data_IF_829167642033
#
_entry.id   IF_829167642033
#
_cell.length_a   1.000
_cell.length_b   1.000
_cell.length_c   1.000
_cell.angle_alpha   90.00
_cell.angle_beta   90.00
_cell.angle_gamma   90.00
#
_symmetry.space_group_name_H-M   'P 1'
#
loop_
_entity.id
_entity.type
_entity.pdbx_description
1 polymer ?
#
# COMPACT_ATOMS: atom_id res chain seq x y z
N UNK A 1 -58.12 13.31 3.75
CA UNK A 1 -58.99 12.30 4.00
C UNK A 1 -58.91 11.67 2.51
N UNK A 2 -57.93 10.32 2.28
CA UNK A 2 -58.35 9.75 1.46
C UNK A 2 -59.12 8.42 1.65
N UNK A 3 -60.33 7.88 1.52
CA UNK A 3 -61.17 6.94 2.04
C UNK A 3 -60.56 5.53 1.19
N UNK A 4 -59.68 4.80 2.23
CA UNK A 4 -58.99 3.78 1.71
C UNK A 4 -60.12 2.24 1.39
N UNK A 5 -61.52 2.55 1.37
CA UNK A 5 -62.49 1.66 1.56
C UNK A 5 -63.04 2.02 0.68
N UNK A 6 -63.03 2.08 -0.60
CA UNK A 6 -64.05 2.26 -1.54
C UNK A 6 -64.23 0.83 -2.93
N UNK A 7 -65.07 -0.01 -2.03
CA UNK A 7 -64.79 -1.14 -3.14
C UNK A 7 -65.22 -0.75 -5.00
N UNK A 8 -63.97 -1.69 -5.55
CA UNK A 8 -64.36 -1.11 -7.13
C UNK A 8 -65.61 -1.86 -7.63
N UNK A 9 -66.53 -2.63 -6.51
CA UNK A 9 -67.25 -3.05 -7.21
C UNK A 9 -68.48 -1.84 -7.30
N UNK A 10 -68.61 -0.89 -6.10
CA UNK A 10 -69.73 0.15 -6.21
C UNK A 10 -68.99 1.58 -7.12
N UNK A 11 -67.99 1.22 -7.81
CA UNK A 11 -67.57 2.31 -9.18
C UNK A 11 -67.87 1.40 -10.12
N UNK A 12 -68.69 -0.08 -10.01
CA UNK A 12 -68.61 -0.16 -11.47
C UNK A 12 -67.19 -0.84 -12.32
N UNK A 13 -66.23 -1.34 -11.19
CA UNK A 13 -64.66 -1.77 -12.15
C UNK A 13 -64.63 -1.02 -12.45
N UNK A 14 -64.29 0.52 -12.64
CA UNK A 14 -63.33 1.54 -12.82
C UNK A 14 -62.16 1.96 -11.21
N UNK A 15 -61.56 2.66 -12.13
CA UNK A 15 -60.16 2.78 -10.65
C UNK A 15 -61.00 4.93 -10.17
N UNK A 16 -60.74 4.62 -8.57
CA UNK A 16 -61.41 6.07 -7.51
C UNK A 16 -61.06 7.26 -8.48
N UNK A 17 -59.86 6.91 -8.71
CA UNK A 17 -59.70 8.30 -10.03
C UNK A 17 -60.62 8.85 -11.58
N UNK A 18 -60.53 7.41 -11.77
CA UNK A 18 -61.23 7.40 -13.23
C UNK A 18 -62.99 7.59 -13.00
N UNK A 19 -63.50 7.35 -11.62
CA UNK A 19 -64.94 7.70 -11.25
C UNK A 19 -64.58 9.20 -10.92
N UNK A 20 -63.72 9.76 -10.04
CA UNK A 20 -63.56 11.51 -9.90
C UNK A 20 -63.69 12.10 -11.25
N UNK A 21 -63.10 12.29 -12.32
CA UNK A 21 -62.75 12.18 -13.70
C UNK A 21 -64.48 12.42 -13.94
N UNK A 22 -64.75 11.14 -14.23
CA UNK A 22 -66.21 11.35 -15.19
C UNK A 22 -67.41 11.90 -13.85
N UNK A 23 -66.85 11.83 -12.85
CA UNK A 23 -67.91 13.06 -12.30
C UNK A 23 -67.76 14.46 -12.15
N UNK A 24 -66.27 14.95 -12.41
CA UNK A 24 -66.01 15.99 -12.72
C UNK A 24 -66.71 16.87 -13.78
N UNK A 25 -66.76 15.81 -15.02
CA UNK A 25 -67.40 16.43 -16.24
C UNK A 25 -69.13 16.13 -16.03
N UNK A 26 -69.47 15.75 -15.18
CA UNK A 26 -71.28 16.10 -15.04
C UNK A 26 -71.19 17.02 -14.24
N UNK A 27 -70.56 17.08 -13.03
CA UNK A 27 -70.72 18.51 -11.83
C UNK A 27 -69.40 18.99 -11.61
N UNK A 28 -69.01 19.94 -12.50
CA UNK A 28 -67.87 20.25 -12.62
C UNK A 28 -67.88 21.82 -11.66
N UNK A 29 -69.36 22.01 -10.54
CA UNK A 29 -69.59 23.18 -9.93
C UNK A 29 -69.27 22.82 -8.60
N UNK A 30 -69.40 21.52 -8.30
CA UNK A 30 -69.00 20.77 -6.51
C UNK A 30 -67.54 20.71 -6.92
N UNK A 31 -66.18 21.21 -7.95
CA UNK A 31 -65.32 20.97 -7.86
C UNK A 31 -64.09 22.17 -8.27
N UNK A 32 -62.96 22.69 -6.88
CA UNK A 32 -62.27 23.61 -7.22
C UNK A 32 -61.25 23.71 -8.32
N UNK A 33 -60.86 22.21 -8.53
CA UNK A 33 -59.71 22.09 -9.52
C UNK A 33 -59.89 20.55 -9.93
N UNK A 34 -59.70 20.60 -11.25
CA UNK A 34 -59.56 19.61 -12.26
C UNK A 34 -58.81 18.40 -11.44
N UNK A 35 -59.40 17.12 -11.45
CA UNK A 35 -58.84 15.95 -11.06
C UNK A 35 -57.90 15.38 -12.22
N UNK A 36 -56.95 15.40 -11.23
CA UNK A 36 -55.66 15.46 -12.66
C UNK A 36 -55.07 13.59 -12.02
N UNK A 37 -54.82 13.17 -12.76
CA UNK A 37 -54.13 11.41 -12.21
C UNK A 37 -52.38 11.73 -12.46
N UNK A 38 -51.80 12.57 -11.70
CA UNK A 38 -50.90 13.04 -11.67
C UNK A 38 -50.19 11.30 -10.78
N UNK A 39 -49.48 10.77 -11.50
CA UNK A 39 -48.44 9.50 -11.16
C UNK A 39 -47.85 10.02 -10.22
N UNK A 40 -47.56 9.78 -8.90
CA UNK A 40 -47.06 10.80 -7.90
C UNK A 40 -45.62 10.83 -8.58
N UNK A 41 -44.87 12.01 -8.41
CA UNK A 41 -43.61 12.09 -8.39
C UNK A 41 -43.08 11.41 -7.72
N UNK A 42 -42.85 10.03 -8.28
CA UNK A 42 -41.81 8.73 -8.15
C UNK A 42 -40.37 9.41 -8.33
N UNK A 43 -39.60 10.46 -7.82
CA UNK A 43 -38.53 10.48 -7.47
C UNK A 43 -37.92 9.04 -6.86
N UNK A 44 -37.56 8.28 -7.71
CA UNK A 44 -37.39 6.88 -7.22
C UNK A 44 -35.93 6.73 -6.86
N UNK A 45 -35.97 7.53 -5.66
CA UNK A 45 -35.24 6.89 -4.75
C UNK A 45 -36.46 5.80 -3.52
N UNK A 46 -36.02 4.37 -4.62
CA UNK A 46 -36.38 3.66 -3.66
C UNK A 46 -35.63 3.14 -2.59
N UNK A 47 -35.70 2.92 -1.01
CA UNK A 47 -34.85 2.98 -0.53
C UNK A 47 -34.55 1.17 -0.78
N UNK A 48 -34.29 0.73 -1.52
CA UNK A 48 -34.10 -0.88 -1.28
C UNK A 48 -32.69 -0.98 -1.21
N UNK A 49 -32.53 -2.24 0.06
CA UNK A 49 -31.37 -2.32 0.20
C UNK A 49 -31.05 -3.69 -0.36
N UNK A 50 -31.44 -4.31 -0.91
CA UNK A 50 -31.24 -5.29 -2.30
C UNK A 50 -30.89 -4.90 -3.00
N UNK A 51 -28.94 -5.45 -3.21
CA UNK A 51 -28.01 -4.75 -4.49
C UNK A 51 -29.22 -5.50 -6.16
N UNK A 52 -29.84 -6.72 -5.73
CA UNK A 52 -30.22 -6.92 -7.16
C UNK A 52 -31.57 -6.26 -7.68
N UNK A 53 -32.43 -5.36 -6.94
CA UNK A 53 -33.58 -4.83 -7.17
C UNK A 53 -33.16 -3.84 -7.58
N UNK A 54 -32.17 -3.12 -8.17
CA UNK A 54 -31.42 -2.06 -8.59
C UNK A 54 -31.15 -2.56 -9.95
N UNK A 55 -31.39 -3.70 -10.54
CA UNK A 55 -31.07 -4.20 -11.73
C UNK A 55 -32.10 -3.88 -12.64
N UNK A 56 -33.28 -4.04 -12.51
CA UNK A 56 -34.45 -3.64 -13.04
C UNK A 56 -35.06 -2.41 -13.04
N UNK A 57 -34.69 -1.27 -12.49
CA UNK A 57 -34.71 0.21 -12.66
C UNK A 57 -33.65 1.25 -13.70
N UNK A 58 -32.68 0.93 -13.99
CA UNK A 58 -31.61 1.64 -14.63
C UNK A 58 -32.33 2.32 -15.57
N UNK A 59 -32.87 3.29 -15.70
CA UNK A 59 -32.95 4.43 -16.42
C UNK A 59 -32.41 5.46 -16.04
N UNK A 60 -31.25 5.98 -16.44
CA UNK A 60 -30.88 6.72 -17.84
C UNK A 60 -29.61 5.90 -18.37
N UNK A 61 -28.99 5.39 -19.72
CA UNK A 61 -27.54 5.26 -20.04
C UNK A 61 -27.64 4.67 -21.69
N UNK A 62 -28.63 4.01 -22.27
CA UNK A 62 -28.77 4.00 -23.56
C UNK A 62 -28.33 4.64 -24.59
N UNK A 63 -28.95 5.95 -24.02
CA UNK A 63 -28.83 7.27 -25.19
C UNK A 63 -27.79 7.90 -24.37
N UNK A 64 -27.29 7.48 -23.56
CA UNK A 64 -25.74 8.68 -22.59
C UNK A 64 -24.61 8.47 -23.82
N UNK A 65 -24.41 7.82 -24.34
CA UNK A 65 -23.39 7.17 -24.96
C UNK A 65 -22.63 8.34 -26.32
N UNK A 66 -24.57 8.78 -26.71
CA UNK A 66 -24.42 9.98 -27.90
C UNK A 66 -23.72 11.18 -27.35
N UNK A 67 -23.59 11.52 -26.02
CA UNK A 67 -23.03 12.90 -25.74
C UNK A 67 -21.29 12.54 -25.04
N UNK A 68 -21.35 11.70 -24.63
CA UNK A 68 -19.75 11.37 -23.98
C UNK A 68 -19.50 12.23 -22.60
N UNK A 69 -20.46 12.36 -22.18
CA UNK A 69 -20.70 12.54 -20.61
C UNK A 69 -21.81 11.91 -20.10
N UNK A 70 -21.52 10.77 -18.91
CA UNK A 70 -22.75 10.58 -18.08
C UNK A 70 -23.15 11.69 -17.16
N UNK A 71 -24.78 11.53 -17.69
CA UNK A 71 -25.47 13.06 -16.60
C UNK A 71 -25.56 12.35 -15.05
N UNK A 72 -24.87 12.54 -14.43
CA UNK A 72 -25.86 12.35 -12.89
C UNK A 72 -26.76 12.62 -12.63
N UNK A 73 -27.33 11.17 -12.46
CA UNK A 73 -28.55 10.93 -11.60
C UNK A 73 -28.77 12.59 -10.31
N UNK A 74 -29.66 13.77 -10.52
CA UNK A 74 -29.38 14.43 -9.54
C UNK A 74 -29.18 14.63 -7.99
N UNK A 75 -27.50 15.00 -7.82
CA UNK A 75 -27.73 14.84 -6.09
C UNK A 75 -26.73 13.68 -5.99
N UNK A 76 -26.91 12.79 -6.92
CA UNK A 76 -25.89 11.75 -6.87
C UNK A 76 -24.11 11.99 -7.14
N UNK A 77 -23.23 11.17 -5.85
CA UNK A 77 -22.16 11.54 -6.27
C UNK A 77 -21.72 10.75 -7.29
N UNK A 78 -20.74 12.10 -8.15
CA UNK A 78 -19.72 11.32 -9.01
C UNK A 78 -18.48 10.01 -8.32
N UNK A 79 -18.10 9.14 -9.41
CA UNK A 79 -17.50 8.45 -8.48
C UNK A 79 -16.68 8.30 -10.28
N UNK A 80 -15.11 8.35 -9.28
CA UNK A 80 -14.37 9.23 -10.44
C UNK A 80 -13.10 7.32 -9.91
N UNK A 81 -12.79 6.05 -10.35
CA UNK A 81 -12.18 5.19 -10.13
C UNK A 81 -10.86 5.27 -10.96
N UNK A 82 -9.93 4.98 -9.91
CA UNK A 82 -8.84 5.37 -10.57
C UNK A 82 -7.64 3.37 -10.21
N UNK A 83 -6.70 3.23 -11.08
CA UNK A 83 -5.84 2.23 -10.79
C UNK A 83 -4.63 2.73 -10.96
N UNK A 84 -3.10 2.66 -10.15
CA UNK A 84 -1.94 2.98 -10.27
C UNK A 84 -1.51 1.49 -9.80
N UNK A 85 -0.41 0.95 -9.87
CA UNK A 85 0.60 0.06 -9.55
C UNK A 85 1.17 0.72 -8.68
N UNK A 86 1.64 -0.05 -7.50
CA UNK A 86 1.54 -0.02 -5.89
C UNK A 86 2.27 -0.79 -5.30
N UNK A 87 3.14 -0.59 -4.01
CA UNK A 87 2.86 -1.75 -3.28
C UNK A 87 1.65 -2.11 -2.10
N UNK A 88 1.24 -3.25 -2.10
CA UNK A 88 -0.02 -3.40 -1.02
C UNK A 88 1.00 -3.31 0.15
N UNK A 89 -0.14 -3.17 1.43
CA UNK A 89 0.14 -3.39 2.95
C UNK A 89 1.49 -4.67 3.14
N UNK A 90 1.28 -5.77 1.94
CA UNK A 90 2.26 -6.87 2.35
C UNK A 90 3.64 -6.69 1.48
N UNK A 91 3.98 -5.47 1.30
CA UNK A 91 5.49 -5.35 0.32
C UNK A 91 4.96 -5.74 -0.79
N UNK A 92 4.08 -7.15 -1.31
CA UNK A 92 3.87 -7.46 -2.71
C UNK A 92 3.33 -6.44 -3.92
N UNK A 93 4.38 -5.72 -5.13
CA UNK A 93 3.71 -5.55 -6.41
C UNK A 93 2.19 -5.63 -6.48
N UNK A 94 1.17 -4.78 -6.31
CA UNK A 94 -0.24 -4.75 -6.54
C UNK A 94 -0.84 -3.90 -7.46
N UNK A 95 -2.09 -3.80 -8.05
CA UNK A 95 -2.73 -2.58 -8.80
C UNK A 95 -3.81 -2.24 -6.93
N UNK A 96 -3.02 -0.98 -6.77
CA UNK A 96 -3.75 -0.27 -6.21
C UNK A 96 -4.95 0.32 -6.99
N UNK A 97 -6.45 0.33 -5.84
CA UNK A 97 -7.93 0.77 -6.83
C UNK A 97 -7.73 1.62 -5.56
N UNK A 98 -8.11 2.95 -6.43
CA UNK A 98 -8.40 4.21 -5.50
C UNK A 98 -9.65 4.82 -6.00
N UNK A 99 -11.15 5.03 -5.18
CA UNK A 99 -12.00 6.07 -5.79
C UNK A 99 -11.95 7.28 -5.48
N UNK A 100 -12.53 8.11 -6.24
CA UNK A 100 -12.81 9.96 -5.03
C UNK A 100 -13.68 10.21 -5.60
N UNK A 101 -15.28 10.80 -4.81
CA UNK A 101 -16.15 11.70 -5.09
C UNK A 101 -16.38 12.54 -4.83
N UNK A 102 -17.12 13.10 -5.42
CA UNK A 102 -17.52 14.75 -5.41
C UNK A 102 -19.27 14.94 -5.08
N UNK A 103 -19.60 15.57 -4.30
CA UNK A 103 -21.08 15.93 -4.14
C UNK A 103 -21.67 16.89 -4.54
N UNK A 104 -22.90 16.26 -5.90
CA UNK A 104 -23.01 16.88 -6.45
C UNK A 104 -24.80 18.40 -5.57
N UNK A 105 -24.42 19.24 -5.84
CA UNK A 105 -25.36 20.32 -5.29
C UNK A 105 -27.25 19.74 -6.35
N UNK A 106 -27.97 19.39 -5.55
CA UNK A 106 -29.09 19.64 -6.57
C UNK A 106 -30.04 20.93 -6.68
N UNK A 107 -29.94 21.36 -8.05
CA UNK A 107 -30.43 22.50 -8.53
C UNK A 107 -31.25 22.79 -7.91
N UNK A 108 -31.27 24.27 -7.76
CA UNK A 108 -32.11 24.95 -7.08
C UNK A 108 -34.00 25.26 -7.57
N UNK A 109 -34.17 24.08 -8.32
CA UNK A 109 -35.21 24.11 -9.19
C UNK A 109 -36.47 23.35 -7.75
N UNK A 110 -35.83 22.88 -6.67
CA UNK A 110 -36.39 21.57 -5.95
C UNK A 110 -36.98 22.88 -4.52
N UNK A 111 -36.18 24.47 -4.18
CA UNK A 111 -36.28 25.20 -2.69
C UNK A 111 -37.25 25.09 -2.67
N UNK A 112 -38.56 24.51 -3.27
CA UNK A 112 -40.10 25.23 -2.89
C UNK A 112 -40.56 24.05 -1.94
N UNK A 113 -40.21 22.93 -1.54
CA UNK A 113 -40.62 21.92 -0.97
C UNK A 113 -39.60 21.90 0.55
N UNK A 114 -39.89 22.81 1.21
CA UNK A 114 -39.29 22.47 2.91
C UNK A 114 -37.91 22.03 3.15
N UNK A 115 -36.84 21.80 2.37
CA UNK A 115 -35.62 21.78 1.89
C UNK A 115 -34.36 23.24 1.67
N UNK A 116 -34.31 23.62 2.76
CA UNK A 116 -33.32 24.58 2.33
C UNK A 116 -32.25 24.48 1.10
N UNK A 117 -31.50 25.60 0.34
CA UNK A 117 -30.68 25.87 -0.46
C UNK A 117 -29.49 24.95 -0.51
N UNK A 118 -29.22 24.05 0.20
CA UNK A 118 -28.18 22.77 0.03
C UNK A 118 -28.16 21.36 0.62
N UNK A 119 -29.72 20.90 -0.23
CA UNK A 119 -30.33 19.81 0.37
C UNK A 119 -29.09 18.63 -0.35
N UNK A 120 -28.34 18.49 0.21
CA UNK A 120 -26.85 17.78 -0.49
C UNK A 120 -27.34 16.23 -0.41
N UNK A 121 -27.06 15.37 -1.14
CA UNK A 121 -27.36 13.61 -0.41
C UNK A 121 -25.99 13.07 -0.54
N UNK A 122 -25.13 13.45 0.48
CA UNK A 122 -23.58 12.99 0.08
C UNK A 122 -23.25 11.48 0.62
N UNK A 123 -21.88 11.12 -0.16
CA UNK A 123 -21.70 9.65 -0.13
C UNK A 123 -21.55 9.31 1.25
N UNK A 124 -21.99 7.67 1.21
CA UNK A 124 -21.83 7.37 2.56
C UNK A 124 -20.20 6.43 2.44
N UNK A 125 -19.17 6.76 2.79
CA UNK A 125 -17.95 6.40 2.65
C UNK A 125 -17.73 5.03 2.89
N UNK A 126 -18.48 4.20 4.12
CA UNK A 126 -18.35 3.49 4.45
C UNK A 126 -18.99 1.94 3.58
N UNK A 127 -20.01 2.81 2.46
CA UNK A 127 -20.96 1.22 1.82
C UNK A 127 -19.51 1.83 0.52
N UNK A 128 -18.73 1.97 0.22
CA UNK A 128 -17.60 1.43 -0.79
C UNK A 128 -17.56 0.37 -1.24
N UNK A 129 -18.07 -0.40 -2.15
CA UNK A 129 -17.84 -1.58 -2.59
C UNK A 129 -16.65 -1.84 -3.87
N UNK A 130 -15.82 -2.35 -4.09
CA UNK A 130 -15.17 -2.75 -5.23
C UNK A 130 -15.62 -4.20 -5.82
N UNK A 131 -15.71 -4.04 -7.26
CA UNK A 131 -15.73 -5.15 -8.15
C UNK A 131 -14.87 -5.71 -9.06
N UNK A 132 -13.57 -6.28 -9.34
CA UNK A 132 -13.17 -6.50 -10.65
C UNK A 132 -13.49 -7.93 -11.07
N UNK A 133 -13.53 -7.49 -12.37
CA UNK A 133 -13.88 -8.46 -12.96
C UNK A 133 -12.70 -9.15 -14.30
N UNK A 134 -12.10 -9.68 -13.79
CA UNK A 134 -10.97 -10.67 -14.94
C UNK A 134 -11.38 -10.87 -16.46
N UNK A 135 -10.97 -11.48 -17.29
CA UNK A 135 -11.58 -11.21 -18.58
C UNK A 135 -11.99 -12.94 -18.81
N UNK A 136 -11.85 -13.87 -18.07
CA UNK A 136 -12.82 -15.21 -17.64
C UNK A 136 -13.98 -15.15 -16.81
N UNK A 137 -14.47 -13.52 -16.12
CA UNK A 137 -15.29 -13.54 -15.40
C UNK A 137 -15.37 -13.96 -13.98
N UNK A 138 -13.86 -14.32 -13.33
CA UNK A 138 -13.53 -14.57 -12.19
C UNK A 138 -13.26 -13.05 -11.60
N UNK A 139 -13.93 -12.95 -10.24
CA UNK A 139 -13.51 -11.97 -9.27
C UNK A 139 -12.39 -12.61 -8.28
N UNK A 140 -11.49 -11.23 -8.31
CA UNK A 140 -10.55 -11.69 -7.32
C UNK A 140 -10.15 -10.21 -7.07
N UNK A 141 -10.32 -9.77 -5.81
CA UNK A 141 -10.26 -8.70 -4.57
C UNK A 141 -10.05 -8.79 -2.97
N UNK A 142 -8.82 -8.01 -2.70
CA UNK A 142 -8.25 -8.11 -1.45
C UNK A 142 -8.77 -6.37 -1.46
N UNK A 143 -9.78 -6.53 -0.05
CA UNK A 143 -10.26 -5.02 0.54
C UNK A 143 -8.98 -4.16 0.97
N UNK A 144 -9.11 -2.87 0.57
CA UNK A 144 -7.62 -2.14 1.55
C UNK A 144 -8.39 -1.93 3.13
N UNK A 145 -7.38 -0.84 3.68
CA UNK A 145 -7.50 -0.30 5.14
C UNK A 145 -9.05 0.74 5.03
N UNK A 146 -8.93 1.31 3.88
CA UNK A 146 -9.73 1.87 3.81
C UNK A 146 -11.28 1.69 2.89
N UNK A 147 -12.33 2.01 2.56
CA UNK A 147 -13.95 1.67 2.42
C UNK A 147 -13.69 1.80 1.17
N UNK A 148 -12.36 3.32 0.31
CA UNK A 148 -12.60 3.67 -1.08
C UNK A 148 -11.18 2.76 -1.60
N UNK A 149 -10.53 2.21 -1.06
CA UNK A 149 -9.54 1.38 -1.18
C UNK A 149 -9.47 0.03 -1.45
N UNK A 150 -9.10 -0.69 -2.48
CA UNK A 150 -8.91 -2.15 -3.00
C UNK A 150 -7.77 -2.47 -3.28
N UNK A 151 -7.30 -3.58 -2.86
CA UNK A 151 -5.75 -4.34 -3.88
C UNK A 151 -6.10 -5.50 -5.17
N UNK A 152 -5.43 -5.62 -5.98
CA UNK A 152 -5.65 -6.51 -6.72
C UNK A 152 -3.85 -7.01 -7.77
N UNK A 153 -3.96 -8.09 -6.88
CA UNK A 153 -3.15 -8.91 -7.21
C UNK A 153 -3.30 -9.64 -8.49
N UNK A 154 -2.78 -9.06 -9.27
CA UNK A 154 -2.76 -9.82 -10.93
C UNK A 154 -1.22 -10.51 -11.08
N UNK A 155 -1.49 -11.40 -11.65
CA UNK A 155 -0.92 -12.38 -11.86
C UNK A 155 0.31 -12.42 -13.43
N UNK A 156 -0.28 -11.79 -13.79
CA UNK A 156 -0.07 -11.49 -15.57
C UNK A 156 -0.79 -10.21 -15.86
N UNK A 157 0.50 -10.02 -17.35
CA UNK A 157 0.09 -8.52 -17.85
C UNK A 157 -1.59 -8.93 -18.62
N UNK A 158 -2.66 -8.08 -17.86
CA UNK A 158 -4.07 -8.10 -18.60
C UNK A 158 -5.05 -7.34 -18.77
N UNK A 159 -5.71 -7.15 -19.33
CA UNK A 159 -7.20 -5.73 -19.29
C UNK A 159 -7.77 -6.07 -17.93
N UNK A 160 -8.17 -5.45 -17.20
CA UNK A 160 -8.99 -5.69 -16.41
C UNK A 160 -9.86 -4.85 -16.43
N UNK A 161 -11.18 -5.49 -16.04
CA UNK A 161 -12.43 -4.06 -16.09
C UNK A 161 -13.17 -3.77 -14.48
N UNK A 162 -12.42 -2.45 -14.00
CA UNK A 162 -12.60 -1.97 -12.87
C UNK A 162 -14.62 -1.92 -12.75
N UNK A 163 -15.09 -2.14 -11.49
CA UNK A 163 -16.56 -1.68 -10.96
C UNK A 163 -16.15 -1.34 -9.85
N UNK A 164 -17.28 0.09 -9.44
CA UNK A 164 -17.10 0.74 -8.18
C UNK A 164 -18.92 1.10 -7.96
N UNK A 165 -18.94 1.06 -6.80
CA UNK A 165 -20.44 1.37 -6.03
C UNK A 165 -20.62 1.28 -4.91
N UNK A 166 -21.83 2.19 -4.32
CA UNK A 166 -22.23 2.97 -2.93
C UNK A 166 -23.49 3.14 -2.52
N UNK A 167 -23.48 3.65 -1.34
CA UNK A 167 -24.75 4.20 -1.43
C UNK A 167 -24.52 5.63 -0.79
N UNK A 168 -25.61 6.94 -1.36
CA UNK A 168 -25.22 8.05 -0.36
C UNK A 168 -26.20 7.81 1.10
N UNK A 169 -25.87 8.42 1.57
CA UNK A 169 -26.42 8.78 3.14
C UNK A 169 -28.15 8.59 3.11
N UNK A 170 -28.60 9.03 2.26
CA UNK A 170 -30.32 9.19 2.16
C UNK A 170 -30.78 8.18 1.77
N UNK A 171 -29.55 7.03 1.30
CA UNK A 171 -30.16 5.14 1.40
C UNK A 171 -30.24 5.06 -0.16
N UNK A 172 -29.86 6.28 -1.12
CA UNK A 172 -29.78 5.88 -2.29
C UNK A 172 -28.46 5.84 -3.09
N UNK A 173 -28.85 4.44 -3.28
CA UNK A 173 -27.54 3.52 -4.34
C UNK A 173 -27.28 4.24 -5.57
N UNK A 174 -26.06 4.41 -6.19
CA UNK A 174 -25.18 4.66 -6.63
C UNK A 174 -24.29 3.42 -7.24
N UNK A 175 -24.73 2.79 -8.24
CA UNK A 175 -23.72 2.05 -9.20
C UNK A 175 -23.34 2.73 -10.52
N UNK A 176 -22.17 3.47 -10.06
CA UNK A 176 -21.09 3.74 -11.58
C UNK A 176 -20.52 2.99 -11.80
N UNK A 177 -21.05 2.53 -13.72
CA UNK A 177 -20.14 1.55 -14.43
C UNK A 177 -19.22 2.36 -14.63
N UNK A 178 -17.89 2.40 -14.64
CA UNK A 178 -16.69 3.26 -15.15
C UNK A 178 -15.85 2.10 -15.73
N UNK A 179 -16.35 1.62 -16.81
CA UNK A 179 -15.34 0.55 -17.52
C UNK A 179 -13.97 1.21 -17.48
N UNK A 180 -12.69 0.85 -16.75
CA UNK A 180 -11.30 1.44 -16.94
C UNK A 180 -10.53 -0.02 -17.63
N UNK A 181 -10.17 0.03 -18.42
CA UNK A 181 -9.05 -0.60 -18.99
C UNK A 181 -7.78 -0.36 -17.97
N UNK A 182 -6.97 -1.49 -17.34
CA UNK A 182 -5.88 -1.11 -17.02
C UNK A 182 -5.18 -2.43 -17.70
N UNK A 183 -3.90 -1.94 -17.47
CA UNK A 183 -3.25 -2.85 -17.58
C UNK A 183 -1.71 -3.29 -16.69
N UNK A 184 -1.83 -4.43 -16.34
CA UNK A 184 -0.69 -4.74 -14.90
C UNK A 184 0.60 -4.91 -15.84
N UNK A 185 1.74 -4.33 -15.37
CA UNK A 185 3.12 -4.55 -15.48
C UNK A 185 4.02 -4.92 -14.15
N UNK A 186 4.76 -6.24 -14.09
CA UNK A 186 5.30 -6.08 -13.31
C UNK A 186 6.75 -5.34 -12.99
N UNK A 187 7.15 -5.06 -14.40
CA UNK A 187 7.82 -3.87 -14.34
C UNK A 187 7.63 -2.69 -14.45
N UNK A 188 6.49 -2.29 -13.66
CA UNK A 188 6.00 -0.46 -13.94
C UNK A 188 7.31 0.22 -12.85
N UNK A 189 7.85 0.89 -13.22
CA UNK A 189 8.62 1.73 -12.15
C UNK A 189 8.25 2.18 -10.82
N UNK A 190 7.20 2.26 -10.86
CA UNK A 190 6.42 2.18 -9.58
C UNK A 190 6.83 1.30 -8.73
N UNK A 191 6.78 -0.03 -8.89
CA UNK A 191 7.15 -1.50 -8.41
C UNK A 191 8.18 -1.77 -8.57
N UNK A 192 9.30 -1.01 -9.20
CA UNK A 192 10.76 -1.28 -9.46
C UNK A 192 11.32 -0.75 -8.40
N UNK A 193 12.73 -1.32 -7.85
CA UNK A 193 13.82 -0.35 -7.21
C UNK A 193 14.35 0.98 -8.14
N UNK A 194 14.59 1.53 -7.26
CA UNK A 194 15.61 3.06 -8.04
C UNK A 194 16.49 2.13 -8.98
N UNK A 195 17.28 2.68 -10.24
CA UNK A 195 18.02 2.04 -10.90
C UNK A 195 19.25 2.76 -10.51
N UNK A 196 19.20 3.79 -9.86
CA UNK A 196 20.72 4.87 -8.98
C UNK A 196 21.09 3.57 -8.69
N UNK A 197 22.11 3.94 -8.69
CA UNK A 197 24.06 2.83 -8.14
C UNK A 197 23.82 3.84 -6.37
N UNK A 198 23.54 3.45 -5.36
CA UNK A 198 23.50 3.71 -3.89
C UNK A 198 25.28 4.10 -3.99
N UNK A 199 25.83 4.95 -3.88
CA UNK A 199 27.16 5.46 -3.56
C UNK A 199 27.81 4.97 -4.94
N UNK A 200 27.30 4.85 -5.84
CA UNK A 200 28.09 4.44 -7.59
C UNK A 200 28.42 2.71 -6.80
N UNK A 201 27.88 2.11 -6.35
CA UNK A 201 28.30 0.67 -5.47
C UNK A 201 27.48 -0.35 -5.59
N UNK A 202 26.28 0.05 -5.24
CA UNK A 202 25.07 -0.66 -4.45
C UNK A 202 23.83 -0.78 -5.04
N UNK A 203 23.55 -1.64 -6.04
CA UNK A 203 22.19 -1.91 -6.94
C UNK A 203 20.98 -2.18 -5.80
N UNK A 204 19.94 -1.78 -5.97
CA UNK A 204 18.94 -2.32 -5.07
C UNK A 204 18.41 -3.57 -5.92
N UNK A 205 17.61 -4.22 -5.29
CA UNK A 205 17.03 -5.40 -5.92
C UNK A 205 15.70 -5.86 -5.03
N UNK A 206 15.61 -6.90 -5.64
CA UNK A 206 14.32 -7.82 -5.05
C UNK A 206 12.57 -7.16 -5.43
N UNK A 207 11.98 -7.69 -5.09
CA UNK A 207 10.47 -6.96 -5.18
C UNK A 207 10.49 -5.79 -4.42
N UNK A 208 10.32 -6.01 -3.24
CA UNK A 208 10.53 -4.64 -2.10
C UNK A 208 11.72 -3.66 -1.82
N UNK A 209 12.53 -4.12 -2.68
CA UNK A 209 13.65 -3.64 -3.07
C UNK A 209 14.53 -3.44 -1.25
N UNK A 210 14.45 -4.43 -0.46
CA UNK A 210 14.71 -4.52 0.78
C UNK A 210 16.37 -5.30 0.53
N UNK A 211 16.79 -5.75 -0.68
CA UNK A 211 18.00 -6.39 -1.06
C UNK A 211 19.09 -5.36 -1.67
N UNK A 212 20.48 -5.34 -1.50
CA UNK A 212 21.12 -4.52 -2.05
C UNK A 212 22.35 -5.51 -2.68
N UNK A 213 22.10 -5.64 -3.70
CA UNK A 213 23.92 -6.02 -4.51
C UNK A 213 24.67 -5.01 -4.62
N UNK A 214 25.85 -5.91 -3.99
CA UNK A 214 27.33 -4.90 -4.38
C UNK A 214 28.08 -5.62 -5.42
N UNK A 215 28.13 -4.45 -6.37
CA UNK A 215 28.18 -5.20 -8.13
C UNK A 215 30.24 -4.87 -7.53
N UNK A 216 30.93 -4.81 -6.79
CA UNK A 216 32.28 -4.73 -6.20
C UNK A 216 33.15 -6.33 -5.85
N UNK A 217 32.01 -7.08 -5.04
CA UNK A 217 31.74 -8.43 -4.49
C UNK A 217 31.14 -9.35 -4.93
N UNK A 218 30.16 -9.08 -5.85
CA UNK A 218 29.20 -10.14 -6.28
C UNK A 218 28.14 -10.59 -4.93
N UNK A 219 28.43 -9.98 -3.71
CA UNK A 219 27.30 -10.09 -2.49
C UNK A 219 25.68 -9.26 -2.92
N UNK A 220 24.96 -10.33 -2.37
CA UNK A 220 23.55 -9.62 -1.84
C UNK A 220 23.23 -9.19 -0.86
N UNK A 221 23.15 -8.23 -0.03
CA UNK A 221 22.92 -8.46 1.41
C UNK A 221 21.55 -7.67 1.89
N UNK A 222 20.86 -8.53 3.00
CA UNK A 222 19.55 -7.67 3.54
C UNK A 222 20.18 -6.35 3.50
N UNK A 223 19.21 -5.66 3.36
CA UNK A 223 19.27 -3.85 4.28
C UNK A 223 18.93 -3.78 5.74
N UNK A 224 18.54 -4.78 5.84
CA UNK A 224 18.10 -4.70 7.39
C UNK A 224 18.62 -5.71 8.12
N UNK A 225 18.99 -5.67 9.37
CA UNK A 225 19.46 -6.70 10.19
C UNK A 225 18.67 -7.90 10.76
N UNK A 226 18.60 -8.72 10.89
CA UNK A 226 17.81 -10.05 11.70
C UNK A 226 16.91 -9.38 12.43
N UNK A 227 15.68 -9.83 12.66
CA UNK A 227 14.58 -9.49 13.25
C UNK A 227 13.54 -8.10 13.42
N UNK A 228 14.30 -7.10 12.06
CA UNK A 228 13.92 -6.00 11.12
C UNK A 228 13.12 -6.75 9.85
N UNK A 229 12.07 -5.57 9.70
CA UNK A 229 11.75 -5.30 8.18
C UNK A 229 11.88 -4.37 7.73
N UNK A 230 12.52 -4.71 6.28
CA UNK A 230 12.59 -3.43 5.30
C UNK A 230 11.03 -2.89 5.30
N UNK A 231 10.89 -1.44 5.54
CA UNK A 231 10.19 -0.60 4.47
C UNK A 231 10.58 0.44 3.51
N UNK A 232 10.16 0.24 2.49
CA UNK A 232 10.18 0.62 1.36
C UNK A 232 9.66 1.71 1.28
N UNK A 233 8.22 2.13 2.18
CA UNK A 233 7.89 3.72 1.66
C UNK A 233 9.14 4.67 3.21
N UNK A 234 9.27 4.19 3.75
CA UNK A 234 10.14 5.07 4.83
C UNK A 234 12.05 5.23 4.49
N UNK A 235 11.92 4.17 3.78
CA UNK A 235 13.32 3.71 3.49
C UNK A 235 14.17 3.54 4.69
N UNK A 236 13.14 2.75 5.43
CA UNK A 236 13.94 2.41 6.81
C UNK A 236 13.72 1.14 7.21
N UNK A 237 14.44 0.17 8.31
CA UNK A 237 14.01 -1.20 8.67
C UNK A 237 13.43 -0.89 10.01
N UNK A 238 11.93 -1.11 9.85
CA UNK A 238 10.93 -1.16 11.39
C UNK A 238 11.75 -2.01 12.37
N UNK A 239 11.03 -2.27 13.41
CA UNK A 239 11.50 -3.25 14.55
C UNK A 239 12.57 -3.11 15.18
N UNK A 240 13.14 -3.63 16.69
CA UNK A 240 14.18 -3.77 17.09
C UNK A 240 15.08 -5.10 16.10
N UNK A 241 16.54 -4.76 15.89
CA UNK A 241 17.60 -5.58 15.32
C UNK A 241 17.12 -7.24 17.06
N UNK A 242 17.30 -8.18 16.52
CA UNK A 242 17.11 -9.46 17.09
C UNK A 242 18.91 -9.61 17.45
N UNK A 243 18.80 -10.28 18.86
CA UNK A 243 20.71 -10.07 18.76
C UNK A 243 20.97 -11.40 19.08
N UNK A 244 21.69 -12.27 19.25
CA UNK A 244 22.56 -13.64 19.39
C UNK A 244 23.66 -13.69 19.79
N UNK A 245 23.79 -14.71 20.93
CA UNK A 245 24.89 -15.64 20.99
C UNK A 245 25.64 -15.72 19.75
N UNK A 246 27.26 -15.89 20.24
CA UNK A 246 27.98 -16.44 18.80
C UNK A 246 27.83 -17.55 18.03
N UNK A 247 27.42 -18.57 19.22
CA UNK A 247 27.23 -19.81 19.02
C UNK A 247 25.80 -20.11 17.64
N UNK A 248 24.89 -19.28 18.16
CA UNK A 248 23.69 -19.51 17.29
C UNK A 248 23.84 -18.89 15.95
N UNK A 249 24.72 -17.37 16.46
CA UNK A 249 24.70 -16.15 15.23
C UNK A 249 25.22 -17.17 14.15
N UNK A 250 26.49 -17.92 13.95
CA UNK A 250 27.45 -18.28 13.62
C UNK A 250 27.12 -19.68 12.71
N UNK A 251 25.38 -19.85 12.88
CA UNK A 251 24.86 -20.63 12.14
C UNK A 251 23.43 -19.97 11.67
N UNK A 252 23.54 -19.20 11.58
CA UNK A 252 22.00 -18.09 11.42
C UNK A 252 22.16 -18.65 9.79
N UNK A 253 20.93 -19.37 9.44
CA UNK A 253 20.35 -18.97 7.69
C UNK A 253 19.05 -18.47 7.80
N UNK A 254 18.89 -17.96 6.43
CA UNK A 254 17.27 -17.53 6.14
C UNK A 254 16.69 -17.68 4.85
N UNK A 255 15.75 -17.81 4.43
CA UNK A 255 14.97 -18.30 2.98
C UNK A 255 15.83 -17.65 1.88
N UNK A 256 16.26 -18.37 0.63
CA UNK A 256 16.99 -17.95 -0.60
C UNK A 256 18.28 -17.81 -0.07
N UNK A 257 18.81 -18.71 0.31
CA UNK A 257 20.76 -18.71 0.93
C UNK A 257 21.19 -18.19 1.06
N UNK A 258 20.80 -16.99 2.41
CA UNK A 258 21.03 -16.15 2.99
C UNK A 258 21.76 -16.86 3.90
N UNK A 259 22.71 -16.02 4.63
CA UNK A 259 23.58 -16.57 6.04
C UNK A 259 24.06 -15.41 6.41
N UNK A 260 24.49 -15.81 7.53
CA UNK A 260 25.94 -15.37 8.38
C UNK A 260 27.44 -15.24 7.88
N UNK A 261 27.80 -13.51 7.52
CA UNK A 261 28.87 -13.40 6.47
C UNK A 261 30.26 -13.77 7.46
N UNK A 262 31.09 -14.21 7.05
CA UNK A 262 32.47 -13.91 7.48
C UNK A 262 32.63 -12.83 7.51
N UNK A 263 34.00 -12.67 8.20
CA UNK A 263 34.61 -11.19 8.66
C UNK A 263 35.22 -10.67 7.33
N UNK A 264 35.59 -11.45 6.29
CA UNK A 264 35.95 -10.67 5.21
C UNK A 264 34.96 -10.43 4.42
N UNK A 265 34.08 -11.28 4.09
CA UNK A 265 32.09 -10.06 3.53
C UNK A 265 31.88 -9.52 4.31
N UNK A 266 31.65 -9.20 5.82
CA UNK A 266 31.33 -8.31 6.28
C UNK A 266 32.20 -6.88 6.48
N UNK A 267 33.05 -7.50 6.34
CA UNK A 267 34.04 -5.92 6.47
C UNK A 267 34.19 -5.05 4.99
N UNK A 268 33.86 -5.51 3.91
CA UNK A 268 33.73 -4.85 2.65
C UNK A 268 32.46 -3.72 3.03
N UNK A 269 31.61 -4.01 3.86
CA UNK A 269 30.70 -3.46 3.84
C UNK A 269 30.78 -1.71 4.63
N UNK A 270 32.74 -1.58 5.20
CA UNK A 270 32.75 -0.56 5.76
C UNK A 270 33.05 0.77 5.08
N UNK A 271 32.42 1.53 5.08
CA UNK A 271 32.61 2.57 4.81
C UNK A 271 33.04 3.97 5.32
N UNK A 272 34.66 4.70 5.04
CA UNK A 272 34.95 5.95 5.78
C UNK A 272 35.33 6.90 4.96
N UNK A 273 34.67 7.96 5.15
CA UNK A 273 34.74 9.26 4.09
C UNK A 273 36.03 9.82 4.25
N UNK A 274 36.69 9.55 5.43
CA UNK A 274 38.13 10.29 4.93
C UNK A 274 38.93 9.58 4.54
N UNK A 275 38.86 8.73 4.07
CA UNK A 275 40.30 7.52 3.60
C UNK A 275 39.51 7.31 2.03
N UNK A 276 40.55 7.34 1.28
CA UNK A 276 40.90 7.10 -0.27
C UNK A 276 41.59 6.11 -0.69
N UNK A 277 41.17 5.11 -1.26
CA UNK A 277 39.46 4.78 -1.92
C UNK A 277 38.88 4.63 -0.36
N UNK A 278 37.57 4.91 -0.42
CA UNK A 278 36.61 5.07 0.84
C UNK A 278 36.00 3.81 1.43
N UNK A 279 36.03 2.94 0.21
CA UNK A 279 35.59 1.30 0.77
C UNK A 279 37.13 0.23 0.59
N UNK A 280 38.41 1.29 0.65
CA UNK A 280 39.38 0.34 0.57
C UNK A 280 39.89 0.27 1.98
N UNK A 281 39.78 -1.50 2.26
CA UNK A 281 40.67 -1.67 3.44
C UNK A 281 41.83 -1.71 3.33
N UNK A 282 42.35 -1.46 4.00
CA UNK A 282 44.54 -1.60 4.08
C UNK A 282 44.29 -2.76 4.38
N UNK A 283 43.40 -3.50 4.62
CA UNK A 283 43.78 -5.23 5.05
C UNK A 283 44.11 -6.11 3.83
N UNK A 284 43.55 -5.28 2.51
CA UNK A 284 44.02 -6.52 1.64
C UNK A 284 45.88 -6.57 1.83
N UNK A 285 46.07 -5.68 2.30
CA UNK A 285 48.21 -6.14 2.96
C UNK A 285 48.16 -6.48 4.28
N UNK A 286 47.49 -6.35 4.95
CA UNK A 286 47.34 -6.89 6.27
C UNK A 286 46.80 -8.19 6.35
N UNK A 287 47.20 -9.48 6.52
CA UNK A 287 46.99 -10.59 6.67
C UNK A 287 45.97 -11.02 7.93
N UNK A 288 45.68 -10.10 8.61
CA UNK A 288 44.86 -10.27 10.12
C UNK A 288 43.02 -9.62 9.41
N UNK A 289 42.47 -10.59 9.81
CA UNK A 289 40.97 -9.90 10.17
C UNK A 289 40.85 -8.57 10.78
N UNK A 290 42.22 -7.91 11.85
CA UNK A 290 42.13 -6.76 12.21
C UNK A 290 42.20 -5.76 11.41
N UNK A 291 41.28 -5.06 11.07
CA UNK A 291 40.92 -3.61 9.96
C UNK A 291 41.58 -2.66 11.11
N UNK A 292 42.46 -1.40 10.57
CA UNK A 292 42.32 -0.16 11.38
C UNK A 292 41.00 0.62 11.02
N UNK A 293 40.74 1.24 12.18
CA UNK A 293 39.49 1.99 12.75
C UNK A 293 39.70 3.36 11.14
N UNK A 294 38.16 3.95 10.89
CA UNK A 294 38.14 4.94 9.98
C UNK A 294 39.23 6.48 10.52
N UNK A 295 38.86 6.19 12.01
CA UNK A 295 39.80 7.05 12.47
C UNK A 295 39.96 6.82 13.66
N UNK A 296 40.47 7.61 15.23
CA UNK A 296 40.31 7.71 16.41
C UNK A 296 39.81 9.34 16.52
N UNK A 297 39.43 9.27 17.72
CA UNK A 297 38.54 10.58 18.15
C UNK A 297 38.72 11.87 17.49
N UNK A 298 40.13 12.10 17.12
CA UNK A 298 40.77 13.40 16.22
C UNK A 298 40.59 13.26 14.86
N UNK A 299 39.79 12.69 14.48
CA UNK A 299 40.18 12.74 12.71
C UNK A 299 38.52 12.45 12.24
N UNK A 300 38.26 13.61 11.86
CA UNK A 300 36.92 13.72 11.06
C UNK A 300 36.43 12.78 10.37
N UNK A 301 35.09 11.65 10.44
CA UNK A 301 34.87 10.88 9.42
C UNK A 301 33.41 10.69 9.31
N UNK A 302 32.56 10.61 8.46
CA UNK A 302 31.09 10.36 8.57
C UNK A 302 30.44 9.50 9.22
N UNK A 303 29.99 9.44 10.56
CA UNK A 303 28.98 8.30 10.96
C UNK A 303 27.92 7.83 11.03
N UNK A 304 27.23 6.44 10.57
CA UNK A 304 28.29 5.60 10.98
C UNK A 304 29.07 5.29 9.61
N UNK A 305 29.58 4.46 10.04
CA UNK A 305 31.18 4.07 8.75
C UNK A 305 30.38 2.79 8.19
N UNK A 306 29.21 3.03 7.32
CA UNK A 306 28.66 2.34 6.47
C UNK A 306 28.16 3.10 5.90
N UNK A 307 27.56 3.22 4.26
CA UNK A 307 26.52 3.40 3.43
C UNK A 307 25.03 3.75 4.04
N UNK A 308 24.64 4.84 5.23
CA UNK A 308 23.29 4.54 5.63
C UNK A 308 22.22 4.50 4.75
N UNK A 309 22.37 5.17 3.74
CA UNK A 309 20.99 4.92 2.23
C UNK A 309 20.91 3.28 1.91
N UNK A 310 22.06 2.33 1.80
CA UNK A 310 22.23 1.20 1.92
C UNK A 310 21.76 0.29 3.00
N UNK A 311 21.96 0.54 4.11
CA UNK A 311 22.29 0.08 5.15
C UNK A 311 21.40 0.74 6.90
N UNK A 312 20.37 1.25 6.56
CA UNK A 312 20.14 2.37 7.85
C UNK A 312 19.77 1.93 8.93
N UNK A 313 19.24 2.19 9.59
CA UNK A 313 18.73 2.05 11.16
C UNK A 313 19.77 1.79 12.42
N UNK A 314 21.26 2.16 11.92
CA UNK A 314 22.41 2.28 12.75
C UNK A 314 21.76 3.52 13.96
N UNK A 315 22.09 3.44 15.00
CA UNK A 315 22.55 4.35 16.10
C UNK A 315 23.20 5.58 15.83
N UNK A 316 23.03 6.56 15.34
CA UNK A 316 23.59 7.41 15.82
C UNK A 316 24.66 8.34 17.34
N UNK A 317 24.96 7.23 17.82
CA UNK A 317 25.01 7.97 19.57
C UNK A 317 26.58 8.69 19.59
N UNK A 318 26.40 9.09 20.46
CA UNK A 318 27.25 10.22 20.34
C UNK A 318 28.24 10.13 21.30
N UNK A 319 29.74 10.20 20.92
CA UNK A 319 30.95 9.91 22.13
C UNK A 319 31.39 8.78 22.38
N UNK A 320 32.04 7.94 21.38
CA UNK A 320 33.07 6.86 22.27
C UNK A 320 32.49 5.85 22.31
N UNK A 321 31.20 5.39 22.25
CA UNK A 321 30.63 4.20 22.89
C UNK A 321 30.78 3.03 22.11
N UNK A 322 31.90 2.22 22.70
CA UNK A 322 31.96 1.26 22.51
C UNK A 322 31.11 -0.10 22.02
N UNK A 323 29.76 0.46 22.57
CA UNK A 323 28.46 -0.43 22.71
C UNK A 323 28.42 -1.50 21.98
N UNK A 324 27.84 -2.40 22.42
CA UNK A 324 27.93 -3.55 21.79
C UNK A 324 26.34 -3.86 20.68
N UNK A 325 25.83 -1.66 20.62
CA UNK A 325 24.53 -1.70 19.93
C UNK A 325 25.35 -1.38 18.39
N UNK A 326 26.55 -1.39 18.14
CA UNK A 326 27.38 -1.12 17.32
C UNK A 326 28.34 -1.89 16.40
N UNK A 327 28.10 -3.31 17.21
CA UNK A 327 28.93 -4.24 17.08
C UNK A 327 28.21 -5.54 16.39
N UNK A 328 28.29 -6.30 14.93
CA UNK A 328 27.41 -7.05 14.16
C UNK A 328 28.82 -8.24 14.20
N UNK A 329 27.92 -9.46 14.18
CA UNK A 329 28.53 -10.81 14.49
C UNK A 329 29.00 -11.08 13.17
N UNK A 330 30.33 -12.00 12.91
CA UNK A 330 30.75 -12.76 11.87
C UNK A 330 30.64 -14.06 12.20
N UNK A 331 30.45 -15.11 11.34
CA UNK A 331 30.98 -16.38 11.43
C UNK A 331 32.29 -17.07 11.54
N UNK A 332 33.32 -15.93 11.42
CA UNK A 332 34.17 -16.73 11.68
C UNK A 332 34.76 -16.39 13.40
N UNK A 333 35.31 -17.48 13.54
CA UNK A 333 36.36 -17.85 15.10
C UNK A 333 37.31 -17.25 14.75
N UNK A 334 38.40 -17.09 16.19
CA UNK A 334 39.78 -16.86 16.11
C UNK A 334 40.63 -17.91 15.53
N UNK A 335 40.58 -19.28 15.41
CA UNK A 335 41.60 -19.73 15.48
C UNK A 335 42.83 -20.47 14.04
N UNK A 336 42.57 -19.11 13.00
CA UNK A 336 43.07 -18.68 11.86
C UNK A 336 44.00 -17.83 11.69
N UNK A 337 43.70 -16.59 12.95
CA UNK A 337 44.78 -15.53 12.98
C UNK A 337 45.38 -14.87 13.81
N UNK A 338 44.72 -14.87 15.12
CA UNK A 338 45.75 -14.54 16.44
C UNK A 338 47.26 -15.21 16.55
N UNK A 339 47.91 -14.18 16.85
CA UNK A 339 49.25 -14.90 17.29
C UNK A 339 49.21 -15.37 18.95
N UNK A 340 48.11 -15.15 19.47
CA UNK A 340 47.70 -15.75 20.79
C UNK A 340 46.59 -16.56 20.73
N UNK A 341 46.13 -18.13 20.94
CA UNK A 341 45.59 -18.48 21.88
C UNK A 341 44.03 -18.35 22.51
N UNK A 342 43.47 -17.78 21.32
CA UNK A 342 42.21 -17.20 21.88
C UNK A 342 40.81 -18.07 21.30
N UNK A 343 40.69 -19.43 21.77
CA UNK A 343 40.01 -20.29 21.01
C UNK A 343 38.21 -19.87 21.92
N UNK A 344 38.16 -18.76 22.48
CA UNK A 344 36.73 -18.13 23.22
C UNK A 344 36.84 -16.99 22.62
N UNK A 345 36.95 -16.59 21.24
CA UNK A 345 36.64 -15.05 21.11
C UNK A 345 36.44 -15.62 18.80
N UNK A 346 35.51 -14.62 18.66
CA UNK A 346 35.24 -14.64 17.52
C UNK A 346 35.40 -13.06 16.73
N UNK A 347 34.68 -13.15 15.49
CA UNK A 347 35.37 -11.52 14.84
C UNK A 347 33.90 -10.79 14.91
N UNK A 348 34.31 -9.17 14.99
CA UNK A 348 32.84 -8.22 14.74
C UNK A 348 33.69 -7.66 14.04
N UNK A 349 32.45 -6.56 13.66
CA UNK A 349 32.50 -5.41 12.42
C UNK A 349 31.85 -4.40 13.54
N UNK A 350 32.44 -3.55 14.29
CA UNK A 350 31.79 -1.76 14.81
C UNK A 350 31.54 -0.87 13.72
N UNK A 351 30.93 -0.73 12.75
CA UNK A 351 30.26 0.15 11.81
C UNK A 351 30.00 1.48 12.45
N UNK A 352 29.94 1.99 14.05
CA UNK A 352 30.39 3.35 14.42
C UNK A 352 31.81 3.71 14.00
N UNK A 353 32.60 2.91 14.52
CA UNK A 353 34.32 3.10 14.09
C UNK A 353 34.87 2.99 12.77
N UNK A 354 34.26 1.51 11.83
CA UNK A 354 34.63 1.13 11.14
C UNK A 354 35.63 -0.03 11.01
N UNK A 355 35.91 -0.23 12.74
CA UNK A 355 36.27 -1.34 12.83
C UNK A 355 36.21 -2.83 12.98
N UNK A 356 36.93 -3.74 13.06
CA UNK A 356 37.00 -5.05 12.92
C UNK A 356 38.07 -5.49 14.03
N UNK A 357 37.29 -6.30 15.17
CA UNK A 357 37.77 -7.25 15.90
C UNK A 357 37.28 -8.05 16.97
N UNK A 358 38.67 -8.97 17.69
CA UNK A 358 37.99 -10.00 18.13
C UNK A 358 37.07 -9.70 19.44
N UNK A 359 36.47 -10.46 19.51
CA UNK A 359 34.88 -10.39 20.86
C UNK A 359 34.62 -11.74 21.29
N UNK A 360 34.80 -11.71 22.39
CA UNK A 360 34.21 -12.99 23.53
C UNK A 360 32.75 -13.60 23.08
N UNK A 361 33.20 -14.77 22.76
CA UNK A 361 32.14 -15.37 21.76
C UNK A 361 30.82 -15.56 23.11
N UNK A 362 31.03 -15.44 24.10
CA UNK A 362 29.96 -15.19 25.47
C UNK A 362 29.45 -14.19 26.02
N UNK A 363 30.24 -13.29 25.84
CA UNK A 363 30.01 -11.82 27.23
C UNK A 363 29.19 -10.96 26.08
N UNK A 364 28.64 -11.27 24.89
CA UNK A 364 27.43 -10.15 24.65
C UNK A 364 26.56 -10.94 23.39
N UNK A 365 25.50 -10.73 23.18
CA UNK A 365 24.51 -11.02 22.48
C UNK A 365 24.34 -9.74 21.15
N UNK A 366 24.77 -10.18 19.75
CA UNK A 366 24.76 -9.11 19.21
C UNK A 366 23.94 -8.90 17.91
N UNK A 367 23.42 -8.19 16.93
CA UNK A 367 23.21 -8.23 15.80
C UNK A 367 23.51 -8.97 14.85
N UNK A 368 23.14 -9.44 13.67
CA UNK A 368 23.88 -10.19 12.25
C UNK A 368 22.64 -9.46 11.40
N UNK A 369 23.74 -9.42 10.32
CA UNK A 369 23.41 -9.39 8.95
C UNK A 369 24.09 -9.93 7.78
N UNK A 370 22.62 -10.52 7.25
CA UNK A 370 23.09 -12.22 6.33
C UNK A 370 22.81 -11.17 5.00
N UNK A 371 23.76 -12.49 4.05
CA UNK A 371 24.73 -12.30 2.70
C UNK A 371 24.29 -13.74 2.60
N UNK A 372 24.44 -13.44 0.60
CA UNK A 372 24.64 -14.44 -0.06
C UNK A 372 25.33 -14.11 -0.78
N UNK A 373 25.77 -15.03 -1.86
CA UNK A 373 26.22 -14.91 -3.30
C UNK A 373 25.61 -13.77 -4.33
N UNK A 374 25.80 -13.72 -4.88
CA UNK A 374 24.76 -12.46 -6.15
C UNK A 374 24.02 -13.24 -7.17
N UNK A 375 22.83 -13.81 -7.11
CA UNK A 375 21.98 -13.92 -8.34
C UNK A 375 21.91 -13.61 -9.55
#
# INVERSE_FOLDING_TARGET
>A
LYNHHIPQRNLGHISPVQALINWHKTHPELFVVDPNNLPGLDIAGYPSRDPEDFLEFVIVGREAEALGQGIPILGLPTLEPQASMARNPAGECAMQLTASYDNVPVPSLFTGLGGGAESFNPFFEDSGAWEVVEPDGSETLELGEEPMQAWLSAAEDQTYTLRFGGHSKLGSFVRQYEEIEVTFDQDDEACSCEEELIAGRYQQIGEDCGIIRDLVNGLDWQRCAVGQTWDAEDQQCEGEAERFFWAEASTLTAPDGFRTPSIWELRTLVYCSNKWPPFQDPAWSDPRPIGPTCGYADVPFDRPAIISVAFPNLPNTYRNDFSTQHNFWSSTADPQVAPVNMTGHAFTVNFHLGWASPYIKHAADLPVRLVRPAQ
#
